data_IF_672420183801
#
_entry.id   IF_672420183801
#
_cell.length_a   1.000
_cell.length_b   1.000
_cell.length_c   1.000
_cell.angle_alpha   90.00
_cell.angle_beta   90.00
_cell.angle_gamma   90.00
#
_symmetry.space_group_name_H-M   'P 1'
#
loop_
_entity.id
_entity.type
_entity.pdbx_description
1 polymer ?
#
# COMPACT_ATOMS: atom_id res chain seq x y z
N UNK A 1 98.54 50.37 33.79
CA UNK A 1 98.19 50.58 32.56
C UNK A 1 97.50 48.83 32.11
N UNK A 2 96.34 48.22 32.59
CA UNK A 2 96.17 47.14 32.25
C UNK A 2 94.37 47.24 30.90
N UNK A 3 94.28 46.82 30.26
CA UNK A 3 93.36 46.76 29.41
C UNK A 3 92.78 46.00 29.97
N UNK A 4 91.40 45.83 29.90
CA UNK A 4 90.66 44.92 30.53
C UNK A 4 89.81 44.58 28.78
N UNK A 5 89.83 43.31 27.95
CA UNK A 5 88.83 42.62 27.13
C UNK A 5 87.74 42.13 27.62
N UNK A 6 86.78 43.46 27.49
CA UNK A 6 85.09 42.69 27.86
C UNK A 6 84.46 41.80 26.54
N UNK A 7 84.73 40.05 26.95
CA UNK A 7 84.35 39.54 26.08
C UNK A 7 82.46 39.36 26.08
N UNK A 8 81.86 39.86 24.80
CA UNK A 8 80.41 39.97 24.69
C UNK A 8 80.15 38.23 24.21
N UNK A 9 79.03 37.51 25.08
CA UNK A 9 78.48 36.54 24.68
C UNK A 9 77.71 36.40 24.61
N UNK A 10 76.64 36.47 23.19
CA UNK A 10 75.63 36.77 23.03
C UNK A 10 74.76 35.47 23.80
N UNK A 11 74.20 35.89 24.33
CA UNK A 11 72.61 34.80 24.85
C UNK A 11 71.74 34.22 24.33
N UNK A 12 72.05 33.20 23.07
CA UNK A 12 71.11 32.75 22.19
C UNK A 12 70.04 32.08 23.22
N UNK A 13 69.24 32.66 23.76
CA UNK A 13 67.74 32.17 24.39
C UNK A 13 66.82 31.27 23.23
N UNK A 14 67.53 30.12 23.12
CA UNK A 14 66.39 28.94 22.56
C UNK A 14 65.05 28.89 22.96
N UNK A 15 64.09 29.67 22.56
CA UNK A 15 62.96 29.48 22.74
C UNK A 15 62.82 27.91 22.16
N UNK A 16 62.87 26.98 23.34
CA UNK A 16 62.12 25.69 23.44
C UNK A 16 60.67 26.07 23.68
N UNK A 17 60.13 26.09 22.72
CA UNK A 17 58.30 25.46 23.02
C UNK A 17 57.64 23.85 23.27
N UNK A 18 58.45 24.04 24.70
CA UNK A 18 57.84 23.09 24.63
C UNK A 18 55.92 22.70 24.71
N UNK A 19 55.91 22.32 23.37
CA UNK A 19 54.52 21.34 22.91
C UNK A 19 54.15 20.29 23.70
N UNK A 20 53.31 20.43 25.00
CA UNK A 20 53.39 19.39 25.42
C UNK A 20 51.93 18.97 25.13
N UNK A 21 52.23 17.56 24.34
CA UNK A 21 51.25 16.94 23.99
C UNK A 21 50.13 16.33 25.06
N UNK A 22 49.02 17.07 25.28
CA UNK A 22 48.22 16.24 26.59
C UNK A 22 47.47 15.07 25.79
N UNK A 23 48.28 13.89 26.11
CA UNK A 23 47.35 12.50 25.91
C UNK A 23 46.26 12.46 26.32
N UNK A 24 44.71 11.92 25.72
CA UNK A 24 43.93 12.28 26.05
C UNK A 24 42.81 10.82 25.68
N UNK A 25 42.50 10.16 26.63
CA UNK A 25 41.59 8.76 26.49
C UNK A 25 40.36 9.06 25.20
N UNK A 26 39.98 8.06 24.33
CA UNK A 26 38.70 8.22 23.53
C UNK A 26 37.67 8.47 23.99
N UNK A 27 36.64 9.47 23.79
CA UNK A 27 35.18 9.88 23.96
C UNK A 27 34.80 9.88 22.67
N UNK A 28 33.43 8.77 22.48
CA UNK A 28 32.78 8.49 21.42
C UNK A 28 31.41 9.81 21.30
N UNK A 29 31.70 10.65 20.63
CA UNK A 29 30.88 12.28 20.58
C UNK A 29 29.67 12.01 20.20
N UNK A 30 29.26 10.94 18.74
CA UNK A 30 28.62 10.38 18.72
C UNK A 30 28.47 9.55 18.31
N UNK A 31 27.22 8.71 18.84
CA UNK A 31 26.93 7.02 19.20
C UNK A 31 26.14 6.29 18.11
N UNK A 32 25.90 6.03 17.44
CA UNK A 32 25.21 4.78 16.32
C UNK A 32 23.73 5.06 17.03
N UNK A 33 22.89 5.17 16.39
CA UNK A 33 21.41 4.52 17.28
C UNK A 33 20.81 3.58 16.31
N UNK A 34 20.10 3.08 16.89
CA UNK A 34 19.02 2.05 16.55
C UNK A 34 18.34 2.22 15.63
N UNK A 35 18.42 1.48 14.43
CA UNK A 35 17.68 1.45 12.77
C UNK A 35 16.85 0.64 12.81
N UNK A 36 15.61 0.89 12.22
CA UNK A 36 14.57 -0.38 11.28
C UNK A 36 14.81 0.65 9.90
N UNK A 37 14.63 -0.67 8.81
CA UNK A 37 14.79 -0.18 7.42
C UNK A 37 14.32 -1.07 6.64
N UNK A 38 14.10 -0.82 5.55
CA UNK A 38 12.93 -2.30 4.46
C UNK A 38 14.01 -2.65 3.94
N UNK A 39 13.93 -3.98 3.74
CA UNK A 39 14.66 -4.59 2.26
C UNK A 39 15.28 -4.03 1.41
N UNK A 40 16.45 -3.81 0.27
CA UNK A 40 16.53 -3.15 -0.35
C UNK A 40 17.00 -1.25 -0.67
N UNK A 41 17.12 -0.77 1.37
CA UNK A 41 16.94 0.70 1.11
C UNK A 41 18.55 0.54 2.08
N UNK A 42 19.03 1.65 2.26
CA UNK A 42 20.29 1.93 2.87
C UNK A 42 20.32 2.37 4.01
N UNK A 43 21.14 1.78 5.01
CA UNK A 43 20.98 2.52 6.42
C UNK A 43 22.28 3.35 6.30
N UNK A 44 22.61 4.62 7.42
CA UNK A 44 23.88 5.30 7.98
C UNK A 44 24.25 5.10 9.47
N UNK A 45 24.67 4.49 9.89
CA UNK A 45 25.44 4.53 11.49
C UNK A 45 26.25 5.40 11.66
N UNK A 46 26.06 6.54 12.27
CA UNK A 46 27.03 7.27 12.73
C UNK A 46 28.10 7.28 13.84
N UNK A 47 29.43 7.51 13.70
CA UNK A 47 30.07 7.27 14.89
C UNK A 47 31.46 8.28 14.75
N UNK A 48 31.59 8.98 15.63
CA UNK A 48 32.76 9.84 15.84
C UNK A 48 33.13 9.80 17.34
N UNK A 49 34.20 10.00 17.67
CA UNK A 49 35.01 10.04 18.84
C UNK A 49 35.97 11.07 18.92
N UNK A 50 36.47 11.82 19.54
CA UNK A 50 37.47 12.77 19.90
C UNK A 50 38.52 11.95 21.55
N UNK A 51 39.61 12.67 21.25
CA UNK A 51 41.48 12.07 21.71
C UNK A 51 42.09 12.01 21.38
N UNK A 52 43.48 12.17 21.96
CA UNK A 52 44.57 12.18 21.93
C UNK A 52 45.54 11.38 22.32
N UNK A 53 46.47 10.77 21.36
CA UNK A 53 46.18 10.67 19.85
C UNK A 53 44.81 10.74 18.97
N UNK A 54 44.79 10.91 17.79
CA UNK A 54 43.40 11.04 17.08
C UNK A 54 42.92 9.74 17.76
N UNK A 55 41.56 9.05 17.97
CA UNK A 55 41.14 7.45 17.84
C UNK A 55 40.69 6.77 16.30
N UNK A 56 41.12 6.19 16.46
CA UNK A 56 41.13 5.10 15.26
C UNK A 56 39.79 4.43 14.99
N UNK A 57 38.21 4.57 14.47
CA UNK A 57 37.18 4.05 14.28
C UNK A 57 37.10 2.65 13.73
N UNK A 58 36.56 1.58 14.26
CA UNK A 58 36.43 0.60 13.61
C UNK A 58 35.11 0.13 13.77
N UNK A 59 34.41 -0.62 12.62
CA UNK A 59 33.45 -1.43 12.71
C UNK A 59 32.94 -2.69 12.97
N UNK A 60 32.77 -3.90 13.75
CA UNK A 60 31.96 -4.80 14.17
C UNK A 60 30.77 -5.53 13.45
N UNK A 61 30.11 -6.60 13.44
CA UNK A 61 28.68 -6.96 13.45
C UNK A 61 29.16 -7.91 14.52
N UNK A 62 28.07 -8.01 15.16
CA UNK A 62 27.92 -9.45 16.22
C UNK A 62 27.80 -10.46 15.24
N UNK A 63 27.99 -11.63 16.17
CA UNK A 63 27.96 -12.72 15.17
C UNK A 63 28.45 -13.15 14.17
N UNK A 64 29.40 -12.33 12.96
CA UNK A 64 29.34 -12.36 11.67
C UNK A 64 30.02 -11.46 11.16
N UNK A 65 31.15 -11.61 10.43
CA UNK A 65 31.58 -10.21 9.39
C UNK A 65 31.06 -9.07 8.71
N UNK A 66 31.16 -8.21 8.80
CA UNK A 66 30.58 -7.09 8.33
C UNK A 66 30.72 -7.50 6.58
N UNK A 67 30.01 -7.51 5.47
CA UNK A 67 29.71 -7.70 4.33
C UNK A 67 30.88 -6.62 3.41
N UNK A 68 31.62 -7.46 2.96
CA UNK A 68 32.38 -6.67 1.86
C UNK A 68 32.14 -5.86 0.95
N UNK A 69 30.48 -6.38 0.50
CA UNK A 69 30.05 -5.98 -0.68
C UNK A 69 29.71 -4.75 -0.77
N UNK A 70 28.70 -4.31 0.57
CA UNK A 70 27.89 -3.36 0.80
C UNK A 70 27.52 -3.10 1.64
N UNK A 71 29.04 -3.13 2.75
CA UNK A 71 29.25 -1.79 3.85
C UNK A 71 30.11 -1.24 3.63
N UNK A 72 30.01 0.27 3.81
CA UNK A 72 31.30 1.08 3.63
C UNK A 72 31.71 1.41 4.84
N UNK A 73 32.74 1.97 5.21
CA UNK A 73 33.68 2.30 6.11
C UNK A 73 33.99 3.88 5.82
N UNK A 74 33.73 5.00 6.37
CA UNK A 74 34.20 6.32 6.15
C UNK A 74 34.09 7.27 7.83
N UNK A 75 34.77 8.11 7.47
CA UNK A 75 34.89 9.04 9.06
C UNK A 75 33.72 9.40 9.47
N UNK A 76 32.18 9.22 8.52
CA UNK A 76 31.39 9.62 9.34
C UNK A 76 30.45 8.62 9.81
N UNK A 77 31.23 7.03 9.24
CA UNK A 77 30.18 6.23 10.20
C UNK A 77 30.73 4.76 9.23
N UNK A 78 29.49 4.25 9.13
CA UNK A 78 29.10 2.75 8.55
C UNK A 78 28.20 3.11 7.63
N UNK A 79 27.78 2.64 6.28
CA UNK A 79 26.95 2.68 5.29
C UNK A 79 26.82 1.27 4.95
N UNK A 80 25.64 0.90 5.16
CA UNK A 80 25.09 -0.41 4.06
C UNK A 80 24.45 0.12 3.29
N UNK A 81 24.47 -0.48 2.26
CA UNK A 81 23.72 -0.28 0.80
C UNK A 81 22.57 -1.32 0.44
N UNK A 82 21.75 -1.15 0.17
CA UNK A 82 20.86 -2.40 -0.22
C UNK A 82 20.87 -3.45 0.46
N UNK A 83 20.32 -2.96 1.96
CA UNK A 83 20.12 -4.09 2.70
C UNK A 83 19.25 -5.39 2.53
N UNK A 84 19.47 -6.51 3.29
CA UNK A 84 18.97 -7.11 3.24
C UNK A 84 18.32 -8.47 4.43
N UNK A 85 17.91 -9.13 4.63
CA UNK A 85 17.68 -9.69 6.02
C UNK A 85 18.74 -10.30 7.20
N UNK A 86 19.84 -10.37 5.61
CA UNK A 86 21.61 -10.96 6.30
C UNK A 86 22.26 -9.69 7.56
N UNK A 87 22.06 -8.67 6.95
CA UNK A 87 22.17 -7.12 7.37
C UNK A 87 21.49 -6.85 8.96
N UNK A 88 20.41 -7.54 9.00
CA UNK A 88 20.04 -7.40 10.52
C UNK A 88 21.04 -7.70 11.61
N UNK A 89 20.89 -6.97 12.77
CA UNK A 89 21.90 -7.67 13.37
C UNK A 89 22.47 -6.42 14.46
N UNK A 90 23.48 -6.65 15.33
CA UNK A 90 23.95 -5.63 16.33
C UNK A 90 25.22 -5.34 15.62
N UNK A 91 25.44 -4.22 15.65
CA UNK A 91 26.64 -3.13 14.97
C UNK A 91 27.49 -2.69 15.98
N UNK A 92 28.59 -2.73 16.12
CA UNK A 92 29.60 -2.09 17.13
C UNK A 92 30.72 -1.10 16.86
N UNK A 93 30.63 0.24 16.96
CA UNK A 93 31.33 0.81 16.59
C UNK A 93 32.83 1.31 18.09
N UNK A 94 33.77 0.65 17.52
CA UNK A 94 34.95 0.88 18.70
C UNK A 94 35.82 2.14 18.08
N UNK A 95 36.71 2.96 19.18
CA UNK A 95 37.36 4.14 18.87
C UNK A 95 38.32 3.78 19.57
N UNK A 96 39.64 3.82 19.27
CA UNK A 96 40.78 3.33 20.00
C UNK A 96 42.13 4.22 19.88
N UNK A 97 42.74 4.42 21.13
CA UNK A 97 44.02 5.33 20.51
C UNK A 97 44.99 4.52 21.74
N UNK A 98 46.51 4.94 21.57
CA UNK A 98 47.06 4.38 22.92
C UNK A 98 46.66 4.17 23.75
N UNK A 99 45.78 5.19 24.58
CA UNK A 99 45.64 4.96 25.92
C UNK A 99 44.16 4.24 26.25
N UNK A 100 43.71 3.84 25.30
CA UNK A 100 42.27 2.92 25.47
C UNK A 100 41.55 2.39 24.42
N UNK A 101 40.72 2.02 24.61
CA UNK A 101 39.36 1.64 23.50
C UNK A 101 37.91 1.81 24.18
N UNK A 102 37.06 2.69 23.54
CA UNK A 102 35.59 3.19 24.12
C UNK A 102 34.33 2.58 23.02
N UNK A 103 33.50 1.52 23.11
CA UNK A 103 32.69 1.40 22.42
C UNK A 103 31.63 1.88 22.64
N UNK A 104 30.61 1.72 21.17
CA UNK A 104 29.21 2.01 21.10
C UNK A 104 28.20 1.47 20.29
N UNK A 105 27.18 0.56 20.55
CA UNK A 105 26.38 -0.41 19.92
C UNK A 105 25.09 0.10 19.02
N UNK A 106 24.68 -0.42 17.81
CA UNK A 106 23.34 -0.20 17.54
C UNK A 106 22.94 -1.60 16.45
N UNK A 107 21.46 -1.40 16.83
CA UNK A 107 21.33 -2.43 16.51
C UNK A 107 20.08 -1.62 14.55
N UNK A 108 20.62 -2.88 13.59
CA UNK A 108 19.57 -2.57 12.55
C UNK A 108 18.78 -3.91 12.71
N UNK A 109 17.39 -3.36 12.19
CA UNK A 109 16.64 -4.59 11.80
C UNK A 109 15.80 -4.08 10.35
N UNK A 110 15.61 -5.45 10.16
CA UNK A 110 15.30 -5.32 8.40
C UNK A 110 14.34 -5.97 8.28
N UNK A 111 13.03 -5.47 8.00
CA UNK A 111 11.81 -5.65 7.46
C UNK A 111 11.62 -5.83 5.85
N UNK A 112 10.50 -6.86 5.53
CA UNK A 112 9.84 -7.04 4.42
C UNK A 112 10.25 -5.39 3.26
N UNK A 113 10.26 -5.38 2.41
CA UNK A 113 9.76 -4.07 2.11
C UNK A 113 7.76 -4.17 1.36
N UNK A 114 7.40 -2.98 1.79
CA UNK A 114 5.84 -2.82 1.67
C UNK A 114 5.52 -2.86 0.44
N UNK A 115 5.08 -3.79 -0.68
CA UNK A 115 4.91 -3.86 -1.72
C UNK A 115 3.32 -4.39 -1.79
N UNK A 116 2.75 -4.32 -3.10
CA UNK A 116 1.31 -4.97 -3.50
C UNK A 116 1.76 -6.07 -4.61
N UNK A 117 1.26 -7.07 -4.05
CA UNK A 117 1.82 -8.55 -4.74
C UNK A 117 0.58 -9.04 -5.91
N UNK A 118 -0.45 -8.25 -5.06
CA UNK A 118 -1.80 -8.25 -5.94
C UNK A 118 -2.15 -7.32 -5.65
N UNK A 119 -2.77 -5.99 -6.97
CA UNK A 119 -3.98 -4.75 -6.54
C UNK A 119 -4.54 -5.42 -7.17
N UNK A 120 -5.73 -4.53 -6.84
CA UNK A 120 -7.40 -4.67 -7.32
C UNK A 120 -7.33 -3.79 -8.35
N UNK A 121 -8.06 -4.17 -9.46
CA UNK A 121 -8.29 -4.08 -10.84
C UNK A 121 -8.89 -2.58 -10.63
N UNK A 122 -8.77 -1.40 -11.34
CA UNK A 122 -8.89 -0.17 -11.31
C UNK A 122 -10.49 0.52 -11.74
N UNK A 123 -10.90 -0.72 -12.20
CA UNK A 123 -12.28 -1.11 -11.91
C UNK A 123 -12.92 -2.59 -11.90
N UNK A 124 -14.14 -2.68 -11.50
CA UNK A 124 -15.04 -3.99 -10.91
C UNK A 124 -16.17 -3.08 -11.56
N UNK A 125 -16.68 -4.60 -12.37
CA UNK A 125 -18.69 -4.27 -12.46
C UNK A 125 -19.36 -5.31 -11.96
N UNK A 126 -20.02 -4.82 -11.49
CA UNK A 126 -20.79 -6.14 -10.97
C UNK A 126 -22.56 -5.91 -11.27
N UNK A 127 -22.88 -7.10 -10.87
CA UNK A 127 -24.63 -6.91 -10.95
C UNK A 127 -25.05 -6.64 -9.23
N UNK A 128 -26.60 -6.18 -9.37
CA UNK A 128 -27.18 -6.35 -7.80
C UNK A 128 -27.61 -7.77 -7.23
N UNK A 129 -27.01 -7.33 -6.16
CA UNK A 129 -27.02 -8.80 -5.65
C UNK A 129 -26.02 -10.18 -5.82
N UNK A 130 -24.93 -9.68 -6.78
CA UNK A 130 -23.82 -10.04 -6.97
C UNK A 130 -22.84 -10.27 -5.63
N UNK A 131 -21.79 -11.22 -5.81
CA UNK A 131 -21.01 -11.12 -4.85
C UNK A 131 -20.06 -11.20 -5.53
N UNK A 132 -19.32 -9.69 -4.67
CA UNK A 132 -18.23 -9.46 -5.34
C UNK A 132 -16.69 -9.59 -4.85
N UNK A 133 -15.80 -10.57 -4.90
CA UNK A 133 -14.78 -10.00 -4.23
C UNK A 133 -13.63 -9.21 -4.64
N UNK A 134 -12.90 -8.25 -3.58
CA UNK A 134 -12.04 -7.51 -3.98
C UNK A 134 -10.15 -7.85 -3.24
N UNK A 135 -9.79 -8.06 -4.23
CA UNK A 135 -8.74 -9.11 -3.97
C UNK A 135 -7.55 -8.11 -3.93
N UNK A 136 -6.81 -8.00 -2.96
CA UNK A 136 -5.36 -6.95 -2.25
C UNK A 136 -4.55 -8.17 -1.60
N UNK A 137 -3.40 -8.71 -2.47
CA UNK A 137 -2.32 -8.88 -1.37
C UNK A 137 -1.30 -8.05 -1.55
N UNK A 138 -0.69 -7.95 -0.12
CA UNK A 138 0.74 -7.41 0.08
C UNK A 138 1.50 -8.04 1.07
N UNK A 139 3.24 -7.95 0.28
CA UNK A 139 4.15 -8.62 1.25
C UNK A 139 4.98 -7.27 2.38
N UNK A 140 5.27 -7.03 3.36
CA UNK A 140 5.83 -7.19 4.11
C UNK A 140 4.90 -6.08 5.34
N UNK A 141 3.59 -5.85 5.17
CA UNK A 141 2.45 -5.27 5.76
C UNK A 141 2.26 -6.00 7.05
N UNK A 142 1.99 -5.34 8.20
CA UNK A 142 1.60 -5.66 9.13
C UNK A 142 0.22 -5.61 9.47
N UNK A 143 -0.44 -4.82 8.91
CA UNK A 143 -1.79 -4.84 8.58
C UNK A 143 -2.63 -4.04 7.42
N UNK A 144 -3.52 -4.80 7.32
CA UNK A 144 -4.48 -4.87 6.00
C UNK A 144 -5.62 -4.41 6.20
N UNK A 145 -6.10 -3.26 5.23
CA UNK A 145 -7.56 -3.17 5.73
C UNK A 145 -8.30 -2.61 4.48
N UNK A 146 -9.24 -2.26 4.12
CA UNK A 146 -10.20 -1.95 3.40
C UNK A 146 -10.61 -0.71 3.59
N UNK A 147 -10.88 0.73 2.78
CA UNK A 147 -11.71 1.87 3.13
C UNK A 147 -12.59 1.96 2.37
N UNK A 148 -13.63 2.61 2.84
CA UNK A 148 -14.91 3.10 1.69
C UNK A 148 -15.52 3.97 2.48
N UNK A 149 -15.73 5.42 1.58
CA UNK A 149 -15.74 6.73 2.58
C UNK A 149 -14.54 6.70 3.22
N UNK A 150 -15.32 7.22 4.70
CA UNK A 150 -14.54 7.15 6.09
C UNK A 150 -14.79 6.26 7.12
N UNK A 151 -14.80 5.46 6.31
CA UNK A 151 -15.14 4.03 7.38
C UNK A 151 -14.28 2.74 6.84
N UNK A 152 -13.55 2.49 7.52
CA UNK A 152 -12.41 1.41 7.38
C UNK A 152 -13.51 0.29 7.48
N UNK A 153 -13.22 -0.81 6.37
CA UNK A 153 -14.01 -1.52 6.35
C UNK A 153 -13.24 -3.36 6.73
N UNK A 154 -13.91 -4.30 7.73
CA UNK A 154 -13.13 -5.42 8.52
C UNK A 154 -13.21 -6.35 6.89
N UNK A 155 -12.02 -7.22 6.80
CA UNK A 155 -12.28 -7.67 5.87
C UNK A 155 -12.46 -9.34 6.15
N UNK A 156 -13.14 -10.19 5.87
CA UNK A 156 -12.89 -11.86 6.45
C UNK A 156 -11.71 -12.63 5.78
N UNK A 157 -11.19 -13.39 6.52
CA UNK A 157 -9.89 -14.01 6.02
C UNK A 157 -10.67 -15.08 5.60
N UNK A 158 -10.22 -15.59 4.14
CA UNK A 158 -10.72 -16.81 3.49
C UNK A 158 -9.42 -17.75 3.43
N UNK A 159 -9.07 -18.56 4.11
CA UNK A 159 -8.08 -19.65 3.82
C UNK A 159 -7.74 -19.67 2.07
N UNK A 160 -8.82 -19.80 1.57
CA UNK A 160 -8.46 -19.74 -0.44
C UNK A 160 -8.28 -18.91 -0.83
N UNK A 161 -8.21 -17.63 -0.31
CA UNK A 161 -8.04 -16.17 -0.60
C UNK A 161 -7.14 -15.52 -0.66
N UNK A 162 -6.12 -14.65 -0.85
CA UNK A 162 -4.97 -13.99 -0.74
C UNK A 162 -5.40 -13.30 0.41
N UNK A 163 -4.73 -12.77 1.17
CA UNK A 163 -4.50 -11.89 2.41
C UNK A 163 -4.89 -10.86 2.16
N UNK A 164 -6.31 -10.04 2.72
CA UNK A 164 -6.78 -8.89 2.43
C UNK A 164 -7.95 -8.47 1.30
N UNK A 165 -8.27 -10.22 1.30
CA UNK A 165 -9.51 -10.05 0.10
C UNK A 165 -10.78 -9.85 1.05
N UNK A 166 -11.60 -8.77 0.61
CA UNK A 166 -13.27 -8.20 0.89
C UNK A 166 -13.83 -8.85 -0.18
N UNK A 167 -14.94 -9.81 0.68
CA UNK A 167 -16.09 -9.91 0.24
C UNK A 167 -17.41 -9.29 0.24
N UNK A 168 -18.32 -8.26 -0.91
CA UNK A 168 -19.27 -7.92 -0.63
C UNK A 168 -20.49 -8.89 -1.28
N UNK A 169 -20.99 -8.90 0.16
CA UNK A 169 -22.11 -10.34 -0.55
C UNK A 169 -23.27 -9.14 -0.20
N UNK A 170 -24.55 -9.43 -1.34
CA UNK A 170 -25.93 -9.03 -1.88
C UNK A 170 -25.26 -7.61 -2.65
N UNK A 171 -24.81 -7.12 -3.31
CA UNK A 171 -24.27 -6.04 -4.04
C UNK A 171 -25.04 -5.13 -4.57
N UNK A 172 -25.17 -4.30 -4.22
CA UNK A 172 -26.52 -3.08 -4.26
C UNK A 172 -26.06 -1.41 -4.53
N UNK A 173 -26.66 -0.75 -5.09
CA UNK A 173 -25.95 0.85 -5.62
C UNK A 173 -25.23 1.59 -4.11
N UNK A 174 -25.54 1.11 -3.02
CA UNK A 174 -25.40 2.26 -1.95
C UNK A 174 -23.94 1.23 -1.78
N UNK A 175 -23.77 0.17 -2.21
CA UNK A 175 -21.95 -0.28 -2.35
C UNK A 175 -21.27 -0.28 -3.10
N UNK A 176 -22.04 0.10 -4.25
CA UNK A 176 -21.12 0.65 -5.44
C UNK A 176 -20.33 2.56 -5.23
N UNK A 177 -19.19 2.24 -6.08
CA UNK A 177 -17.68 3.63 -6.10
C UNK A 177 -17.24 3.34 -5.24
N UNK A 178 -15.92 3.98 -5.03
CA UNK A 178 -14.39 3.76 -4.74
C UNK A 178 -14.53 2.85 -3.39
N UNK A 179 -13.36 1.76 -3.35
CA UNK A 179 -12.92 1.04 -2.12
C UNK A 179 -11.19 1.23 -2.69
N UNK A 180 -10.47 1.44 -1.07
CA UNK A 180 -9.26 1.68 -1.22
C UNK A 180 -8.55 0.60 -0.50
N UNK A 181 -7.91 -0.02 -0.95
CA UNK A 181 -7.11 -1.08 -0.32
C UNK A 181 -5.90 -0.77 0.40
N UNK A 182 -5.41 -0.64 1.76
CA UNK A 182 -4.63 0.08 2.80
C UNK A 182 -3.62 -0.74 3.19
N UNK A 183 -2.28 -0.97 3.03
CA UNK A 183 -1.81 -1.25 4.22
C UNK A 183 -0.98 -0.58 4.57
N UNK A 184 0.12 -0.69 5.53
CA UNK A 184 0.89 -0.30 6.18
C UNK A 184 1.90 -1.15 7.40
N UNK A 185 3.10 -1.17 7.46
CA UNK A 185 4.26 -1.34 8.27
C UNK A 185 4.25 -0.15 9.48
N UNK A 186 5.62 -0.33 10.25
CA UNK A 186 5.94 0.38 11.05
C UNK A 186 6.82 1.65 10.69
N UNK A 187 6.72 1.51 9.38
CA UNK A 187 7.63 2.65 8.53
C UNK A 187 6.78 3.48 7.55
N UNK A 188 5.84 3.19 7.00
CA UNK A 188 5.18 3.86 5.57
C UNK A 188 3.96 3.29 5.55
N UNK A 189 2.62 3.30 4.69
CA UNK A 189 1.74 2.79 4.05
C UNK A 189 1.40 3.14 2.43
N UNK A 190 0.40 2.05 1.97
CA UNK A 190 0.38 1.65 0.43
C UNK A 190 -1.01 1.70 0.43
N UNK A 191 -1.46 2.55 -0.44
CA UNK A 191 -2.75 2.50 -1.45
C UNK A 191 -2.95 1.89 -2.83
N UNK A 192 -4.36 1.43 -2.89
CA UNK A 192 -4.67 1.01 -4.00
C UNK A 192 -6.32 1.14 -3.91
N UNK A 193 -7.17 1.88 -5.21
CA UNK A 193 -8.06 2.35 -5.09
C UNK A 193 -9.00 1.46 -6.06
N UNK A 194 -9.76 1.18 -5.97
CA UNK A 194 -10.61 0.29 -7.11
C UNK A 194 -12.49 0.96 -7.32
N UNK A 195 -12.63 1.29 -8.33
CA UNK A 195 -14.05 1.56 -8.00
C UNK A 195 -15.00 0.69 -8.56
N UNK A 196 -15.98 0.61 -7.98
CA UNK A 196 -16.95 -0.68 -8.11
C UNK A 196 -17.80 -0.17 -8.65
N UNK A 197 -18.18 -0.42 -9.71
CA UNK A 197 -20.01 -0.04 -10.69
C UNK A 197 -20.81 -1.20 -10.95
N UNK A 198 -22.32 -0.37 -10.31
CA UNK A 198 -23.16 -1.49 -11.18
C UNK A 198 -23.62 -1.31 -12.25
N UNK A 199 -23.37 -2.36 -12.70
CA UNK A 199 -24.33 -2.41 -13.78
C UNK A 199 -25.85 -2.97 -14.18
N UNK A 200 -26.27 -3.32 -14.74
CA UNK A 200 -27.84 -3.31 -14.81
C UNK A 200 -28.09 -4.16 -16.25
N UNK A 201 -28.86 -5.46 -15.77
CA UNK A 201 -28.99 -6.11 -17.08
C UNK A 201 -30.24 -5.80 -17.67
N UNK A 202 -29.88 -6.33 -18.98
CA UNK A 202 -30.58 -5.87 -20.09
C UNK A 202 -32.43 -5.95 -20.13
N UNK A 203 -33.11 -7.38 -19.51
CA UNK A 203 -34.34 -7.57 -19.05
C UNK A 203 -34.48 -8.22 -17.11
N UNK A 204 -35.57 -9.16 -17.62
CA UNK A 204 -36.13 -9.98 -16.54
C UNK A 204 -35.38 -10.56 -16.58
N UNK A 205 -35.44 -11.88 -17.55
CA UNK A 205 -34.84 -13.11 -17.75
C UNK A 205 -32.91 -13.05 -17.68
N UNK A 206 -32.83 -11.73 -17.75
CA UNK A 206 -31.31 -11.68 -17.92
C UNK A 206 -30.67 -11.58 -16.18
N UNK A 207 -31.85 -11.05 -15.40
CA UNK A 207 -31.42 -10.67 -14.20
C UNK A 207 -31.64 -12.28 -13.82
N UNK A 208 -32.61 -13.59 -14.09
CA UNK A 208 -32.64 -14.50 -13.53
C UNK A 208 -32.19 -15.71 -13.64
N UNK A 209 -31.48 -15.17 -14.98
CA UNK A 209 -30.42 -16.40 -15.64
C UNK A 209 -29.37 -16.07 -14.92
N UNK A 210 -28.50 -14.54 -14.65
CA UNK A 210 -26.93 -14.27 -14.03
C UNK A 210 -27.50 -14.10 -12.56
N UNK A 211 -28.10 -13.83 -11.90
CA UNK A 211 -28.53 -13.91 -10.75
C UNK A 211 -28.93 -15.35 -9.90
N UNK A 212 -29.86 -15.77 -10.93
CA UNK A 212 -30.59 -16.76 -9.75
C UNK A 212 -31.62 -16.55 -8.82
N UNK A 213 -32.22 -15.12 -9.55
CA UNK A 213 -33.53 -15.01 -8.42
C UNK A 213 -34.83 -15.50 -8.43
N UNK A 214 -34.94 -16.00 -7.80
CA UNK A 214 -36.79 -16.37 -8.05
C UNK A 214 -37.64 -15.82 -6.79
N UNK A 215 -37.95 -14.56 -6.82
CA UNK A 215 -38.51 -13.42 -6.06
C UNK A 215 -38.89 -12.61 -7.12
N UNK A 216 -40.24 -12.51 -7.34
CA UNK A 216 -40.96 -11.85 -8.65
C UNK A 216 -40.68 -10.27 -7.51
N UNK A 217 -41.22 -9.22 -8.32
CA UNK A 217 -40.52 -7.74 -8.06
C UNK A 217 -39.91 -6.67 -8.49
N UNK A 218 -40.17 -5.22 -8.29
CA UNK A 218 -39.68 -4.06 -8.80
C UNK A 218 -38.19 -4.67 -9.17
N UNK A 219 -37.51 -4.39 -10.26
CA UNK A 219 -36.02 -4.61 -10.92
C UNK A 219 -35.74 -3.35 -11.78
N UNK A 220 -34.43 -3.01 -11.70
CA UNK A 220 -33.82 -1.91 -12.51
C UNK A 220 -33.43 -2.72 -13.80
N UNK A 221 -33.70 -2.53 -15.00
CA UNK A 221 -33.26 -3.09 -16.13
C UNK A 221 -32.58 -1.74 -16.99
N UNK A 222 -31.49 -1.98 -17.52
CA UNK A 222 -31.07 -1.42 -19.24
C UNK A 222 -30.94 -1.97 -19.84
N UNK A 223 -31.90 -2.10 -20.94
CA UNK A 223 -32.14 -2.58 -22.53
C UNK A 223 -30.92 -2.40 -23.10
N UNK A 224 -30.45 -1.08 -23.05
CA UNK A 224 -29.81 -0.90 -24.36
C UNK A 224 -28.12 -0.33 -23.74
N UNK A 225 -27.78 -0.95 -22.44
CA UNK A 225 -26.60 -0.61 -21.72
C UNK A 225 -25.58 0.62 -21.27
N UNK A 226 -24.71 0.75 -21.44
CA UNK A 226 -23.82 2.14 -21.55
C UNK A 226 -23.94 2.87 -22.86
N UNK A 227 -24.68 4.11 -22.31
CA UNK A 227 -24.69 5.26 -23.65
C UNK A 227 -26.20 5.33 -24.10
N UNK A 228 -26.96 4.51 -23.29
CA UNK A 228 -28.78 4.60 -24.36
C UNK A 228 -29.38 5.47 -23.03
N UNK A 229 -30.40 4.57 -23.30
CA UNK A 229 -31.38 5.10 -22.09
C UNK A 229 -31.35 4.80 -20.65
N UNK A 230 -31.60 5.64 -19.90
CA UNK A 230 -31.22 5.66 -18.57
C UNK A 230 -31.61 4.30 -17.82
N UNK A 231 -31.31 3.20 -17.01
CA UNK A 231 -31.30 2.23 -16.69
C UNK A 231 -32.83 2.27 -15.66
N UNK A 232 -34.29 1.91 -15.87
CA UNK A 232 -35.61 2.13 -15.81
C UNK A 232 -35.91 1.00 -14.51
N UNK A 233 -36.99 1.24 -13.69
CA UNK A 233 -37.81 -0.06 -12.95
C UNK A 233 -38.64 -0.52 -13.62
N UNK A 234 -38.62 -1.78 -13.74
CA UNK A 234 -39.33 -2.64 -13.98
C UNK A 234 -40.13 -3.70 -13.33
N UNK A 235 -41.66 -4.29 -13.27
CA UNK A 235 -42.03 -5.26 -12.58
C UNK A 235 -41.46 -6.80 -13.17
N UNK A 236 -40.61 -7.62 -12.47
CA UNK A 236 -40.18 -8.64 -12.97
C UNK A 236 -40.64 -9.81 -12.48
N UNK A 237 -41.85 -10.93 -13.17
CA UNK A 237 -42.52 -12.23 -12.98
C UNK A 237 -41.38 -12.89 -13.13
N UNK A 238 -40.80 -13.50 -11.77
CA UNK A 238 -40.21 -14.66 -11.89
C UNK A 238 -40.32 -15.94 -11.38
N UNK A 239 -41.70 -16.15 -11.34
CA UNK A 239 -42.56 -17.31 -10.92
C UNK A 239 -42.13 -18.76 -12.27
N UNK A 240 -42.10 -18.06 -13.21
CA UNK A 240 -42.52 -19.09 -14.16
C UNK A 240 -41.43 -19.84 -13.77
N UNK A 241 -42.16 -21.10 -14.80
CA UNK A 241 -40.87 -22.28 -14.65
C UNK A 241 -39.58 -22.30 -15.65
N UNK A 242 -38.61 -22.70 -14.90
CA UNK A 242 -37.02 -22.38 -15.73
C UNK A 242 -36.35 -21.22 -15.69
N UNK A 243 -35.49 -20.84 -16.81
CA UNK A 243 -34.87 -19.95 -16.48
C UNK A 243 -35.09 -18.38 -17.43
N UNK A 244 -36.52 -17.63 -17.23
CA UNK A 244 -36.97 -16.66 -18.11
C UNK A 244 -37.64 -16.38 -17.00
N UNK A 245 -37.19 -15.27 -16.89
CA UNK A 245 -38.01 -14.31 -16.25
C UNK A 245 -38.82 -13.24 -17.46
N UNK A 246 -39.88 -13.00 -17.09
CA UNK A 246 -41.14 -11.88 -17.75
C UNK A 246 -41.30 -10.50 -17.02
N UNK A 247 -40.96 -9.33 -17.93
CA UNK A 247 -40.96 -8.53 -17.87
C UNK A 247 -42.12 -7.81 -17.83
N UNK A 248 -43.05 -7.41 -17.35
CA UNK A 248 -44.28 -6.96 -17.11
C UNK A 248 -44.04 -4.98 -17.00
N UNK A 249 -44.59 -4.57 -18.11
CA UNK A 249 -44.69 -2.96 -18.02
C UNK A 249 -46.23 -2.56 -18.01
N UNK A 250 -46.45 -1.92 -16.93
CA UNK A 250 -47.05 -1.13 -16.72
C UNK A 250 -47.62 -0.04 -17.48
N UNK A 251 -49.01 0.14 -17.62
CA UNK A 251 -49.88 1.42 -18.30
C UNK A 251 -51.29 1.42 -18.03
N UNK A 252 -51.20 2.96 -17.79
CA UNK A 252 -52.39 3.44 -17.16
C UNK A 252 -53.81 3.60 -18.06
N UNK A 253 -53.63 2.53 -19.09
CA UNK A 253 -54.92 2.67 -20.07
C UNK A 253 -55.58 1.29 -19.47
N UNK A 254 -56.98 1.98 -19.75
CA UNK A 254 -57.72 -0.07 -19.08
C UNK A 254 -58.03 -0.34 -20.90
N UNK A 255 -57.78 0.09 -21.78
CA UNK A 255 -58.10 -0.80 -22.94
C UNK A 255 -56.83 -1.31 -23.60
N UNK A 256 -57.22 -2.90 -23.67
CA UNK A 256 -56.26 -3.65 -24.49
C UNK A 256 -55.69 -2.85 -25.82
N UNK A 257 -54.61 -2.80 -26.08
CA UNK A 257 -53.68 -2.19 -26.97
C UNK A 257 -52.87 -3.37 -27.53
N UNK A 258 -53.13 -3.91 -28.82
CA UNK A 258 -51.59 -4.76 -29.20
C UNK A 258 -50.58 -3.78 -30.01
N UNK A 259 -49.74 -4.23 -29.36
CA UNK A 259 -48.11 -3.28 -29.62
C UNK A 259 -47.47 -4.57 -30.27
N UNK A 260 -46.89 -4.23 -31.93
CA UNK A 260 -46.54 -5.07 -32.52
C UNK A 260 -45.19 -4.57 -31.61
N UNK A 261 -44.71 -5.77 -30.94
CA UNK A 261 -43.27 -5.70 -30.74
C UNK A 261 -42.08 -6.45 -31.75
N UNK A 262 -41.17 -5.23 -32.23
CA UNK A 262 -40.44 -5.43 -32.77
C UNK A 262 -39.21 -5.20 -31.75
N UNK A 263 -38.26 -5.68 -31.75
CA UNK A 263 -37.20 -5.45 -30.74
C UNK A 263 -36.45 -4.44 -30.45
N UNK A 264 -36.64 -3.45 -31.56
CA UNK A 264 -36.76 -2.26 -31.58
C UNK A 264 -37.01 -1.07 -31.40
N UNK A 265 -38.03 -1.15 -30.69
CA UNK A 265 -39.32 -0.56 -30.03
C UNK A 265 -38.74 -0.48 -28.90
N UNK A 266 -38.41 -1.29 -27.79
CA UNK A 266 -38.24 -1.98 -26.84
C UNK A 266 -36.67 -1.20 -26.34
N UNK A 267 -35.86 -0.71 -27.02
CA UNK A 267 -34.28 -0.09 -26.94
C UNK A 267 -34.96 1.46 -27.55
N UNK A 268 -35.77 1.67 -27.53
CA UNK A 268 -35.80 3.30 -27.70
C UNK A 268 -37.17 4.00 -26.65
N UNK A 269 -36.91 2.86 -25.61
CA UNK A 269 -37.37 3.72 -24.13
C UNK A 269 -38.61 4.77 -24.65
N UNK A 270 -39.33 3.97 -23.80
CA UNK A 270 -40.77 5.21 -23.85
C UNK A 270 -40.50 6.73 -23.16
N UNK A 271 -40.26 7.31 -24.28
CA UNK A 271 -39.90 9.03 -24.08
C UNK A 271 -41.54 9.63 -24.43
N UNK A 272 -42.21 9.24 -25.12
CA UNK A 272 -43.39 9.68 -25.42
C UNK A 272 -44.41 8.71 -24.32
N UNK A 273 -45.15 9.67 -24.06
CA UNK A 273 -46.47 9.16 -22.99
C UNK A 273 -47.90 8.46 -24.11
N UNK A 274 -47.39 7.35 -24.57
CA UNK A 274 -48.22 6.93 -25.64
C UNK A 274 -48.46 5.54 -24.38
N UNK A 275 -49.92 5.08 -23.87
CA UNK A 275 -50.81 4.16 -23.28
C UNK A 275 -50.56 2.83 -23.62
N UNK A 276 -48.98 2.17 -23.41
CA UNK A 276 -48.88 0.70 -23.25
C UNK A 276 -49.86 0.06 -22.72
N UNK A 277 -50.25 -0.69 -22.72
CA UNK A 277 -50.70 -2.22 -22.23
C UNK A 277 -49.94 -3.07 -22.03
N UNK A 278 -50.22 -4.01 -21.08
CA UNK A 278 -48.95 -5.05 -20.91
C UNK A 278 -48.66 -6.18 -21.82
N UNK A 279 -46.93 -5.74 -21.90
CA UNK A 279 -46.42 -6.65 -22.81
C UNK A 279 -45.82 -7.91 -22.65
N UNK A 280 -46.16 -8.89 -22.62
CA UNK A 280 -45.65 -10.21 -22.69
C UNK A 280 -44.61 -10.35 -23.36
N UNK A 281 -43.39 -10.61 -23.14
CA UNK A 281 -42.06 -11.39 -24.13
C UNK A 281 -42.87 -12.61 -23.87
N UNK A 282 -42.80 -13.10 -24.85
CA UNK A 282 -42.20 -14.17 -25.59
C UNK A 282 -40.53 -14.97 -25.48
N UNK A 283 -40.15 -16.36 -24.69
CA UNK A 283 -38.63 -16.38 -24.84
C UNK A 283 -37.92 -16.35 -26.00
N UNK A 284 -37.48 -15.76 -26.31
CA UNK A 284 -36.18 -15.94 -27.59
C UNK A 284 -34.90 -17.16 -27.41
#
# INVERSE_FOLDING_TARGET
MVVSLGYWLPLFIANLSFVFNISVVPLITQKPVFVTVETGENVSLACRARGQPRPRITWRKAFSELSKENAFISDNGLTIINVTKKDAGTYACAAKNLLGEVTAVAMVTVTDSLRFTTTPPKKIVAFVNARVYLHCAIQGASEIFWKRKDKNLHYIIYPDFPNGTLLLSNFSYENAGPYTCVAKNSQRFIEAVTILEMIYLPSCSGIKRAIGIKRSGNYKIDPDGEGGVKAFSVYCDMRDKGTVGVTVISHDSESRTHVNTSPDVLAQGVTERTSLTSVSMLPS
#
